data_IF_925229632291
#
_entry.id   IF_925229632291
#
_cell.length_a   1.000
_cell.length_b   1.000
_cell.length_c   1.000
_cell.angle_alpha   90.00
_cell.angle_beta   90.00
_cell.angle_gamma   90.00
#
_symmetry.space_group_name_H-M   'P 1'
#
loop_
_entity.id
_entity.type
_entity.pdbx_description
1 polymer ?
#
# COMPACT_ATOMS: atom_id res chain seq x y z
N UNK A 1 -37.07 9.93 -27.68
CA UNK A 1 -36.27 9.66 -26.77
C UNK A 1 -35.43 8.62 -26.50
N UNK A 2 -34.33 8.57 -27.08
CA UNK A 2 -32.85 7.34 -26.89
C UNK A 2 -32.52 7.41 -25.86
N UNK A 3 -32.40 6.59 -24.59
CA UNK A 3 -31.88 5.79 -23.69
C UNK A 3 -30.54 4.80 -24.13
N UNK A 4 -29.91 5.95 -24.04
CA UNK A 4 -28.38 4.49 -24.46
C UNK A 4 -27.46 4.50 -22.94
N UNK A 5 -28.01 3.63 -22.21
CA UNK A 5 -27.32 3.58 -20.85
C UNK A 5 -25.41 3.37 -21.17
N UNK A 6 -24.58 4.22 -20.70
CA UNK A 6 -23.31 3.59 -20.80
C UNK A 6 -23.03 3.08 -19.73
N UNK A 7 -21.77 2.76 -20.08
CA UNK A 7 -20.71 1.51 -19.30
C UNK A 7 -21.19 0.13 -18.79
N UNK A 8 -20.47 -0.75 -19.49
CA UNK A 8 -20.20 -2.03 -19.71
C UNK A 8 -19.62 -1.75 -18.10
N UNK A 9 -20.26 -3.00 -17.25
CA UNK A 9 -19.64 -3.26 -15.99
C UNK A 9 -18.84 -4.49 -16.16
N UNK A 10 -17.47 -4.45 -16.11
CA UNK A 10 -16.51 -4.67 -16.30
C UNK A 10 -16.61 -5.76 -15.18
N UNK A 11 -17.09 -6.81 -15.12
CA UNK A 11 -17.40 -7.54 -13.99
C UNK A 11 -16.24 -8.58 -12.86
N UNK A 12 -15.37 -7.52 -12.70
CA UNK A 12 -14.14 -7.97 -12.39
C UNK A 12 -14.38 -7.98 -10.37
N UNK A 13 -13.75 -8.50 -9.66
CA UNK A 13 -13.62 -8.53 -8.28
C UNK A 13 -13.43 -7.29 -7.96
N UNK A 14 -14.30 -6.74 -6.77
CA UNK A 14 -14.34 -5.42 -6.64
C UNK A 14 -13.80 -5.44 -5.11
N UNK A 15 -12.23 -5.66 -5.13
CA UNK A 15 -11.58 -5.93 -4.02
C UNK A 15 -11.16 -4.89 -3.40
N UNK A 16 -10.26 -4.07 -4.69
CA UNK A 16 -9.70 -2.93 -3.92
C UNK A 16 -10.89 -1.09 -4.36
N UNK A 17 -11.59 -1.20 -3.55
CA UNK A 17 -12.85 -0.18 -3.33
C UNK A 17 -12.98 0.52 -2.01
N UNK A 18 -13.21 1.47 -1.59
CA UNK A 18 -13.77 1.89 -0.38
C UNK A 18 -15.39 1.68 -0.03
N UNK A 19 -15.23 1.97 1.08
CA UNK A 19 -16.64 1.88 1.69
C UNK A 19 -18.02 3.06 0.96
N UNK A 20 -17.15 3.94 0.03
CA UNK A 20 -17.98 4.59 -0.62
C UNK A 20 -18.47 4.10 -2.11
N UNK A 21 -17.32 3.15 -2.45
CA UNK A 21 -17.45 2.37 -3.82
C UNK A 21 -16.73 3.16 -4.46
N UNK A 22 -15.84 4.09 -4.23
CA UNK A 22 -14.37 4.19 -4.96
C UNK A 22 -13.21 3.34 -5.21
N UNK A 23 -12.91 3.64 -6.46
CA UNK A 23 -11.60 2.84 -6.95
C UNK A 23 -9.99 3.31 -5.23
N UNK A 24 -9.67 2.66 -4.64
CA UNK A 24 -8.77 3.13 -3.60
C UNK A 24 -7.38 2.75 -5.11
N UNK A 25 -6.70 4.55 -4.69
CA UNK A 25 -5.56 4.90 -5.38
C UNK A 25 -4.41 4.21 -4.96
N UNK A 26 -3.64 3.57 -5.42
CA UNK A 26 -2.56 2.93 -4.81
C UNK A 26 -1.45 3.47 -5.46
N UNK A 27 -0.26 3.66 -5.10
CA UNK A 27 0.96 3.83 -5.45
C UNK A 27 2.01 2.49 -5.26
N UNK A 28 2.71 1.73 -6.39
CA UNK A 28 3.60 0.80 -6.08
C UNK A 28 4.88 1.46 -6.48
N UNK A 29 5.94 1.66 -5.82
CA UNK A 29 7.18 1.78 -5.52
C UNK A 29 7.94 0.86 -7.03
N UNK A 30 8.84 1.19 -7.48
CA UNK A 30 9.34 0.60 -8.64
C UNK A 30 10.32 -0.56 -8.36
N UNK A 31 11.06 0.53 -7.45
CA UNK A 31 12.78 -0.23 -7.15
C UNK A 31 13.09 -1.41 -6.12
N UNK A 32 12.23 -1.33 -5.51
CA UNK A 32 11.76 -2.36 -4.22
C UNK A 32 10.74 -3.56 -4.79
N UNK A 33 9.47 -3.12 -5.03
CA UNK A 33 8.65 -4.15 -5.58
C UNK A 33 8.86 -5.38 -6.41
N UNK A 34 9.23 -6.54 -5.72
CA UNK A 34 9.37 -7.51 -7.08
C UNK A 34 8.32 -8.42 -7.50
N UNK A 35 8.69 -8.15 -8.82
CA UNK A 35 7.05 -8.31 -9.76
C UNK A 35 6.39 -7.43 -10.25
N UNK A 36 6.69 -5.98 -9.63
CA UNK A 36 5.52 -5.24 -9.68
C UNK A 36 4.79 -5.30 -10.69
N UNK A 37 4.96 -5.72 -12.14
CA UNK A 37 3.82 -5.84 -13.27
C UNK A 37 2.80 -6.58 -13.36
N UNK A 38 2.83 -7.63 -11.66
CA UNK A 38 1.82 -8.94 -11.76
C UNK A 38 0.76 -8.10 -10.24
N UNK A 39 1.74 -7.30 -9.37
CA UNK A 39 1.13 -6.75 -8.28
C UNK A 39 0.12 -5.67 -9.17
N UNK A 40 0.32 -4.55 -9.81
CA UNK A 40 0.29 -3.83 -10.53
C UNK A 40 -1.30 -4.50 -11.20
N UNK A 41 -1.35 -5.21 -12.60
CA UNK A 41 -2.08 -6.01 -13.07
C UNK A 41 -3.04 -6.71 -11.99
N UNK A 42 -3.23 -7.56 -10.89
CA UNK A 42 -3.90 -7.73 -9.94
C UNK A 42 -4.60 -6.26 -9.36
N UNK A 43 -3.64 -5.26 -9.01
CA UNK A 43 -4.60 -3.94 -8.11
C UNK A 43 -5.69 -3.95 -9.24
N UNK A 44 -5.59 -3.34 -10.29
CA UNK A 44 -6.03 -2.93 -11.20
C UNK A 44 -7.32 -3.73 -11.40
N UNK A 45 -7.24 -5.34 -11.94
CA UNK A 45 -8.50 -6.45 -12.30
C UNK A 45 -9.13 -6.34 -10.56
N UNK A 46 -8.77 -6.23 -9.87
CA UNK A 46 -9.47 -5.65 -8.32
C UNK A 46 -10.44 -4.04 -7.94
N UNK A 47 -10.17 -3.94 -9.12
CA UNK A 47 -10.68 -2.31 -8.98
C UNK A 47 -10.19 -1.17 -8.49
N UNK A 48 -8.94 -1.55 -8.33
CA UNK A 48 -7.90 -0.18 -8.14
C UNK A 48 -7.44 0.97 -8.89
N UNK A 49 -7.38 2.20 -8.50
CA UNK A 49 -6.53 2.83 -9.14
C UNK A 49 -5.15 3.57 -9.44
N UNK A 50 -4.23 2.83 -9.99
CA UNK A 50 -2.66 3.02 -9.96
C UNK A 50 -1.98 4.51 -9.78
N UNK A 51 -1.32 5.39 -9.20
CA UNK A 51 -0.81 6.29 -9.45
C UNK A 51 0.21 6.54 -9.87
N UNK A 52 0.85 7.61 -10.38
CA UNK A 52 2.26 7.48 -10.61
C UNK A 52 3.20 8.52 -10.12
N UNK A 53 2.26 8.69 -9.10
CA UNK A 53 2.78 9.60 -7.59
C UNK A 53 2.71 9.55 -6.67
N UNK A 54 3.37 8.74 -5.57
CA UNK A 54 2.45 9.03 -4.44
C UNK A 54 1.49 9.92 -3.46
N UNK A 55 2.12 11.27 -3.76
CA UNK A 55 1.45 12.43 -2.99
C UNK A 55 -0.31 12.34 -3.47
N UNK A 56 -0.48 11.64 -4.81
CA UNK A 56 -1.81 11.47 -5.13
C UNK A 56 -2.76 9.98 -4.26
N UNK A 57 -1.60 9.04 -3.91
CA UNK A 57 -2.16 8.05 -3.38
C UNK A 57 -2.73 7.58 -1.96
N UNK A 58 -3.52 6.99 -1.76
CA UNK A 58 -4.07 6.62 -0.63
C UNK A 58 -3.28 5.88 0.25
N UNK A 59 -2.64 4.95 -0.35
CA UNK A 59 -1.93 3.62 -0.16
C UNK A 59 -0.76 3.47 -1.00
N UNK A 60 0.64 3.15 -0.39
CA UNK A 60 1.53 3.12 -0.63
C UNK A 60 2.01 1.68 -0.80
N UNK A 61 2.44 0.88 -1.95
CA UNK A 61 2.80 -0.36 -1.77
C UNK A 61 4.32 0.09 -1.97
N UNK A 62 5.15 -1.11 -0.87
CA UNK A 62 6.86 -1.33 -0.90
C UNK A 62 7.10 -2.42 -0.25
N UNK A 63 8.12 -2.93 -0.96
CA UNK A 63 8.71 -4.26 -0.65
C UNK A 63 9.50 -3.74 0.71
N UNK A 64 9.11 -4.22 1.95
CA UNK A 64 9.49 -4.11 2.96
C UNK A 64 10.96 -4.82 3.66
N UNK A 65 10.59 -5.80 2.46
CA UNK A 65 13.05 -6.66 3.17
C UNK A 65 13.41 -5.77 2.11
N UNK A 66 13.00 -4.48 1.86
CA UNK A 66 14.61 -3.80 1.13
C UNK A 66 14.43 -2.26 1.79
N UNK A 67 15.42 -1.84 1.68
CA UNK A 67 16.12 -0.57 2.61
C UNK A 67 15.30 0.54 1.95
N UNK A 68 15.28 0.47 1.03
CA UNK A 68 14.05 1.61 -0.24
C UNK A 68 12.99 1.62 0.94
N UNK A 69 12.18 0.03 0.57
CA UNK A 69 10.62 0.25 1.10
C UNK A 69 10.58 0.91 2.51
N UNK A 70 11.63 0.58 3.46
CA UNK A 70 11.77 0.94 4.76
C UNK A 70 11.75 2.54 4.77
N UNK A 71 12.96 3.19 4.51
CA UNK A 71 13.30 4.42 4.07
C UNK A 71 12.02 5.33 3.23
N UNK A 72 11.08 4.94 2.61
CA UNK A 72 9.80 5.50 1.81
C UNK A 72 8.82 5.35 3.04
N UNK A 73 8.53 4.31 4.28
CA UNK A 73 7.42 4.11 5.02
C UNK A 73 8.15 5.37 5.93
N UNK A 74 9.42 6.14 6.38
CA UNK A 74 9.88 6.64 7.11
C UNK A 74 9.37 8.46 6.13
N UNK A 75 9.53 8.62 4.84
CA UNK A 75 9.20 9.88 5.09
C UNK A 75 7.21 9.86 4.53
N UNK A 76 6.76 8.89 4.85
CA UNK A 76 5.35 8.68 4.51
C UNK A 76 4.76 8.70 5.69
N UNK A 77 4.06 9.57 6.46
CA UNK A 77 3.73 9.05 7.83
C UNK A 77 2.29 9.36 8.34
N UNK A 78 2.15 10.66 7.13
CA UNK A 78 0.68 11.05 7.10
C UNK A 78 -0.25 9.75 6.41
N UNK A 79 0.27 8.79 5.79
CA UNK A 79 -0.09 7.74 4.83
C UNK A 79 0.20 6.22 5.35
N UNK A 80 -0.80 5.76 4.84
CA UNK A 80 -0.49 3.89 5.11
C UNK A 80 0.40 3.63 4.10
N UNK A 81 1.73 2.82 4.38
CA UNK A 81 2.75 2.64 3.67
C UNK A 81 2.21 1.10 4.21
N UNK A 82 2.44 0.14 2.47
CA UNK A 82 2.74 -1.31 3.13
C UNK A 82 3.15 -2.04 2.66
N UNK A 83 3.56 -3.49 2.95
CA UNK A 83 4.13 -4.82 2.33
C UNK A 83 3.47 -5.11 1.16
N UNK A 84 3.89 -5.00 0.00
CA UNK A 84 3.17 -5.74 -1.32
C UNK A 84 2.71 -7.12 -0.71
N UNK A 85 2.65 -7.87 -0.26
CA UNK A 85 2.02 -9.32 0.75
C UNK A 85 0.49 -8.42 1.08
N UNK A 86 0.40 -7.40 1.47
CA UNK A 86 -1.21 -7.30 1.46
C UNK A 86 -1.92 -7.26 0.42
N UNK A 87 -1.56 -7.06 -0.81
CA UNK A 87 -2.21 -6.90 -1.89
C UNK A 87 -2.74 -8.62 -2.50
N UNK A 88 -1.40 -9.08 -2.28
CA UNK A 88 -1.52 -10.85 -2.79
C UNK A 88 -2.67 -11.46 -1.65
N UNK A 89 -2.37 -11.06 -0.34
CA UNK A 89 -3.50 -11.31 0.59
C UNK A 89 -5.13 -11.18 0.60
N UNK A 90 -5.00 -9.96 -0.13
CA UNK A 90 -6.44 -9.36 -0.44
C UNK A 90 -6.86 -10.08 -1.82
N UNK A 91 -6.21 -10.04 -2.64
CA UNK A 91 -6.43 -11.17 -3.79
C UNK A 91 -7.35 -12.41 -3.35
N UNK A 92 -6.16 -12.70 -2.34
CA UNK A 92 -6.81 -14.64 -2.04
C UNK A 92 -7.68 -14.80 -1.53
N UNK A 93 -8.17 -13.20 -0.47
CA UNK A 93 -9.37 -13.38 0.23
C UNK A 93 -10.56 -12.96 -0.25
N UNK A 94 -9.71 -12.23 -1.14
CA UNK A 94 -11.39 -11.66 -2.10
C UNK A 94 -11.79 -10.17 -1.18
N UNK A 95 -11.24 -9.76 -0.20
CA UNK A 95 -11.26 -8.25 0.64
C UNK A 95 -9.77 -7.85 1.13
N UNK A 96 -9.49 -6.68 0.94
CA UNK A 96 -8.61 -6.27 1.73
C UNK A 96 -8.90 -5.93 3.36
N UNK A 97 -7.43 -5.84 3.88
CA UNK A 97 -7.92 -5.83 5.63
C UNK A 97 -7.28 -3.82 5.24
N UNK A 98 -8.68 -3.40 6.04
CA UNK A 98 -8.29 -2.10 6.20
C UNK A 98 -7.52 -1.65 7.30
N UNK A 99 -8.13 -0.29 7.27
CA UNK A 99 -7.10 0.72 9.16
C UNK A 99 -7.69 0.01 10.34
N UNK A 100 -9.07 -0.39 10.16
CA UNK A 100 -9.45 -1.05 11.13
C UNK A 100 -9.40 -2.27 11.54
N UNK A 101 -8.47 -3.16 10.78
CA UNK A 101 -7.60 -4.17 11.08
C UNK A 101 -6.22 -4.31 11.10
N UNK A 102 -5.65 -3.15 11.23
CA UNK A 102 -4.62 -2.61 11.14
C UNK A 102 -3.63 -3.37 9.97
N UNK A 103 -4.16 -2.86 8.53
CA UNK A 103 -4.07 -3.64 7.41
C UNK A 103 -3.67 -4.97 7.46
N UNK A 104 -4.00 -5.74 8.33
CA UNK A 104 -3.61 -7.18 8.43
C UNK A 104 -2.52 -7.41 8.77
N UNK A 105 -1.96 -6.15 9.62
CA UNK A 105 -0.36 -6.65 9.87
C UNK A 105 0.78 -6.13 8.63
N UNK A 106 0.24 -5.97 8.30
CA UNK A 106 1.61 -5.50 6.59
C UNK A 106 2.16 -4.05 6.44
N UNK A 107 1.45 -3.28 7.48
CA UNK A 107 1.88 -1.81 7.88
C UNK A 107 3.20 -2.19 7.89
N UNK A 108 4.48 -1.50 7.15
CA UNK A 108 5.58 -0.90 7.38
C UNK A 108 5.70 0.16 8.38
N UNK A 109 6.24 0.06 9.24
CA UNK A 109 6.75 0.61 10.59
C UNK A 109 7.38 1.73 9.41
N UNK A 110 7.38 3.38 9.79
CA UNK A 110 8.96 4.52 9.54
C UNK A 110 9.32 4.69 10.78
N UNK A 111 10.36 3.88 10.48
CA UNK A 111 11.28 3.75 11.57
C UNK A 111 11.87 4.92 12.14
N UNK A 112 11.23 5.36 13.30
CA UNK A 112 11.61 6.46 13.84
C UNK A 112 12.70 6.55 14.57
N UNK A 113 13.73 5.98 13.93
CA UNK A 113 14.94 4.92 14.69
C UNK A 113 15.94 6.35 14.61
N UNK A 114 15.96 7.55 16.28
CA UNK A 114 16.63 7.87 16.51
C UNK A 114 16.62 8.04 18.02
N UNK A 115 16.36 6.53 18.46
CA UNK A 115 16.75 6.02 19.31
C UNK A 115 17.88 4.99 19.89
N UNK A 116 19.07 5.85 18.89
CA UNK A 116 20.68 5.07 19.26
C UNK A 116 20.65 5.40 20.85
N UNK A 117 19.84 4.61 21.61
CA UNK A 117 20.99 4.64 23.35
C UNK A 117 22.29 4.39 23.05
N UNK A 118 22.61 5.75 22.83
CA UNK A 118 24.39 5.72 23.50
C UNK A 118 24.56 5.44 24.66
N UNK A 119 25.39 4.46 24.65
CA UNK A 119 26.05 3.95 25.98
C UNK A 119 27.07 5.33 26.14
N UNK A 120 26.63 6.08 27.20
CA UNK A 120 26.94 7.14 28.40
C UNK A 120 28.28 6.37 28.56
N UNK A 121 29.76 6.08 28.32
CA UNK A 121 30.71 6.16 28.86
C UNK A 121 30.54 6.16 30.64
N UNK A 122 30.72 5.31 31.07
CA UNK A 122 30.69 5.65 32.70
C UNK A 122 32.03 6.21 32.82
N UNK A 123 31.90 7.23 33.61
CA UNK A 123 32.85 7.84 34.01
C UNK A 123 33.15 7.21 35.20
N UNK A 124 33.83 6.64 35.45
CA UNK A 124 33.92 5.88 37.18
C UNK A 124 35.49 6.67 37.45
N UNK A 125 34.90 7.30 38.38
CA UNK A 125 35.87 8.13 39.63
C UNK A 125 37.72 8.17 38.95
#
# INVERSE_FOLDING_TARGET
MQQDNPSTSSSGPRIFIDVRGNPLRVFTETSSVQARPKVVRMLRAGGATITHNPKDSQIILVDSATEAGVALAAIWLDKPVLDAAWAYQANNRGVYAGADEDWGGYRVPGNDADDEEMPLPATSA
#
